data_IF_034420892781
#
_entry.id   IF_034420892781
#
_cell.length_a   1.000
_cell.length_b   1.000
_cell.length_c   1.000
_cell.angle_alpha   90.00
_cell.angle_beta   90.00
_cell.angle_gamma   90.00
#
_symmetry.space_group_name_H-M   'P 1'
#
loop_
_entity.id
_entity.type
_entity.pdbx_description
1 polymer ?
#
# COMPACT_ATOMS: atom_id res chain seq x y z
N UNK A 1 -20.33 19.49 40.69
CA UNK A 1 -20.15 19.75 38.96
C UNK A 1 -18.75 18.96 38.82
N UNK A 2 -17.86 19.22 39.42
CA UNK A 2 -16.20 18.97 39.18
C UNK A 2 -15.55 17.91 38.69
N UNK A 3 -16.72 16.89 39.68
CA UNK A 3 -16.00 15.42 39.66
C UNK A 3 -16.81 14.55 38.40
N UNK A 4 -18.01 15.38 37.89
CA UNK A 4 -18.42 14.41 36.30
C UNK A 4 -17.73 15.01 35.28
N UNK A 5 -17.43 16.66 34.93
CA UNK A 5 -16.79 17.12 33.98
C UNK A 5 -15.20 16.87 34.13
N UNK A 6 -14.56 15.89 35.05
CA UNK A 6 -13.17 15.39 35.22
C UNK A 6 -13.79 13.86 34.45
N UNK A 7 -14.10 13.37 34.87
CA UNK A 7 -14.92 11.89 34.31
C UNK A 7 -14.93 11.86 32.32
N UNK A 8 -15.54 13.16 32.08
CA UNK A 8 -16.01 12.99 30.43
C UNK A 8 -14.59 13.34 30.20
N UNK A 9 -13.49 14.30 30.55
CA UNK A 9 -12.60 14.79 30.25
C UNK A 9 -11.52 13.62 29.77
N UNK A 10 -11.31 12.27 31.27
CA UNK A 10 -10.90 11.31 31.20
C UNK A 10 -11.12 10.88 29.72
N UNK A 11 -12.66 10.65 29.93
CA UNK A 11 -13.36 9.39 28.73
C UNK A 11 -12.75 9.78 27.86
N UNK A 12 -13.20 11.42 27.31
CA UNK A 12 -12.52 11.79 25.78
C UNK A 12 -11.23 11.78 25.15
N UNK A 13 -10.28 11.67 26.43
CA UNK A 13 -8.89 11.84 26.40
C UNK A 13 -8.12 9.88 26.22
N UNK A 14 -8.84 9.37 26.76
CA UNK A 14 -8.97 8.05 25.77
C UNK A 14 -9.63 7.82 25.09
N UNK A 15 -10.79 7.74 24.59
CA UNK A 15 -11.10 7.94 23.07
C UNK A 15 -10.08 8.49 21.77
N UNK A 16 -9.74 9.68 22.36
CA UNK A 16 -8.92 10.34 21.69
C UNK A 16 -7.32 9.63 20.86
N UNK A 17 -6.94 9.19 22.23
CA UNK A 17 -5.74 8.40 22.39
C UNK A 17 -6.09 7.08 21.77
N UNK A 18 -6.60 6.44 21.59
CA UNK A 18 -7.32 4.66 21.29
C UNK A 18 -7.68 4.99 19.73
N UNK A 19 -8.33 6.35 19.16
CA UNK A 19 -8.45 6.72 17.66
C UNK A 19 -6.64 7.27 17.14
N UNK A 20 -5.87 7.97 17.86
CA UNK A 20 -4.81 8.22 17.30
C UNK A 20 -3.74 6.88 17.14
N UNK A 21 -3.92 5.97 18.38
CA UNK A 21 -2.96 4.42 18.07
C UNK A 21 -3.55 4.09 16.78
N UNK A 22 -5.08 3.51 16.75
CA UNK A 22 -5.39 2.82 15.77
C UNK A 22 -5.16 3.54 14.39
N UNK A 23 -4.91 4.71 14.39
CA UNK A 23 -4.79 5.67 12.75
C UNK A 23 -3.59 5.60 12.31
N UNK A 24 -2.56 5.70 13.13
CA UNK A 24 -1.04 5.59 13.32
C UNK A 24 -0.51 4.57 12.66
N UNK A 25 -1.19 3.27 13.24
CA UNK A 25 -1.03 1.82 12.62
C UNK A 25 -1.62 1.75 11.57
N UNK A 26 -2.93 2.23 10.77
CA UNK A 26 -3.29 2.51 9.96
C UNK A 26 -2.50 2.75 8.80
N UNK A 27 -1.90 4.20 8.84
CA UNK A 27 -1.23 4.76 8.02
C UNK A 27 0.11 4.16 8.27
N UNK A 28 0.60 3.98 8.91
CA UNK A 28 1.84 2.72 8.91
C UNK A 28 1.87 1.67 8.37
N UNK A 29 0.97 1.08 8.30
CA UNK A 29 0.18 -0.26 6.96
C UNK A 29 0.69 -0.17 5.79
N UNK A 30 -0.80 1.04 5.71
CA UNK A 30 -0.74 1.44 4.32
C UNK A 30 0.78 2.15 3.77
N UNK A 31 1.53 3.03 4.31
CA UNK A 31 2.81 3.00 3.93
C UNK A 31 3.63 2.30 3.86
N UNK A 32 3.63 0.95 4.56
CA UNK A 32 4.80 -0.04 3.82
C UNK A 32 3.75 -1.05 3.04
N UNK A 33 2.71 -1.08 2.96
CA UNK A 33 2.38 -1.79 1.54
C UNK A 33 2.80 -1.35 0.10
N UNK A 34 2.48 0.46 -0.17
CA UNK A 34 3.05 0.95 -1.11
C UNK A 34 4.76 0.71 -1.26
N UNK A 35 5.02 0.60 -0.26
CA UNK A 35 6.95 0.45 -0.37
C UNK A 35 6.80 -1.02 -0.94
N UNK A 36 6.54 -1.74 0.16
CA UNK A 36 7.27 -2.94 -0.07
C UNK A 36 6.56 -4.03 -1.63
N UNK A 37 5.64 -2.82 -2.66
CA UNK A 37 5.00 -3.64 -3.55
C UNK A 37 6.30 -2.68 -4.95
N UNK A 38 7.08 -1.89 -4.40
CA UNK A 38 8.15 -1.68 -5.32
C UNK A 38 9.34 -1.92 -4.93
N UNK A 39 9.49 -3.18 -4.11
CA UNK A 39 11.00 -3.15 -3.56
C UNK A 39 11.33 -4.74 -4.89
N UNK A 40 10.26 -5.64 -5.38
CA UNK A 40 11.39 -6.54 -6.03
C UNK A 40 11.02 -6.22 -7.55
N UNK A 41 10.14 -5.32 -7.93
CA UNK A 41 10.87 -4.42 -9.11
C UNK A 41 11.83 -3.64 -9.27
N UNK A 42 11.95 -3.25 -8.55
CA UNK A 42 13.35 -2.17 -8.14
C UNK A 42 14.67 -3.14 -8.28
N UNK A 43 14.67 -4.35 -7.39
CA UNK A 43 15.80 -5.28 -7.08
C UNK A 43 15.90 -5.86 -9.37
N UNK A 44 14.93 -6.38 -9.77
CA UNK A 44 14.31 -6.59 -10.88
C UNK A 44 15.30 -6.15 -11.87
N UNK A 45 14.36 -4.54 -12.05
CA UNK A 45 15.04 -3.47 -12.84
C UNK A 45 16.82 -3.83 -12.90
N UNK A 46 17.40 -3.33 -11.63
CA UNK A 46 18.46 -3.16 -11.32
C UNK A 46 19.67 -4.90 -11.39
N UNK A 47 19.01 -5.40 -11.63
CA UNK A 47 19.70 -6.96 -12.25
C UNK A 47 19.21 -6.93 -13.42
N UNK A 48 18.92 -6.37 -13.73
CA UNK A 48 18.72 -6.72 -15.59
C UNK A 48 19.15 -5.55 -16.34
N UNK A 49 19.57 -4.51 -15.50
CA UNK A 49 20.36 -3.66 -16.21
C UNK A 49 21.75 -3.82 -16.64
N UNK A 50 22.90 -4.56 -14.72
CA UNK A 50 23.92 -5.30 -14.99
C UNK A 50 23.89 -6.43 -16.26
N UNK A 51 22.57 -6.88 -16.87
CA UNK A 51 22.44 -8.10 -17.83
C UNK A 51 22.88 -7.32 -19.12
N UNK A 52 22.46 -6.32 -19.25
CA UNK A 52 21.91 -5.53 -20.40
C UNK A 52 23.59 -6.12 -21.09
N UNK A 53 23.54 -6.21 -22.62
CA UNK A 53 24.39 -6.93 -23.41
C UNK A 53 24.92 -8.04 -23.22
N UNK A 54 24.25 -8.73 -22.30
CA UNK A 54 24.60 -10.09 -22.22
C UNK A 54 23.80 -11.37 -22.89
N UNK A 55 23.71 -12.23 -23.43
CA UNK A 55 22.79 -13.10 -24.30
C UNK A 55 22.13 -13.56 -23.16
N UNK A 56 21.14 -13.28 -22.24
CA UNK A 56 20.44 -14.41 -21.52
C UNK A 56 19.71 -15.52 -22.56
N UNK A 57 19.24 -16.20 -21.58
CA UNK A 57 17.92 -17.26 -22.34
C UNK A 57 16.56 -16.35 -22.69
N UNK A 58 16.22 -16.99 -23.83
CA UNK A 58 14.65 -16.26 -23.59
C UNK A 58 13.95 -17.00 -22.70
N UNK A 59 13.44 -16.21 -21.70
CA UNK A 59 12.58 -16.25 -20.39
C UNK A 59 11.24 -16.42 -21.22
N UNK A 60 10.32 -17.74 -20.64
CA UNK A 60 8.89 -17.76 -21.29
C UNK A 60 8.21 -16.35 -21.11
N UNK A 61 7.52 -15.54 -21.88
CA UNK A 61 6.42 -14.22 -21.81
C UNK A 61 5.10 -15.00 -21.19
N UNK A 62 4.72 -14.10 -19.93
CA UNK A 62 3.54 -14.60 -19.31
C UNK A 62 2.64 -13.57 -19.36
N UNK A 63 1.59 -13.37 -19.69
CA UNK A 63 0.40 -12.90 -19.77
C UNK A 63 -0.09 -12.19 -18.41
N UNK A 64 -0.36 -11.18 -18.46
CA UNK A 64 -0.25 -9.73 -17.53
C UNK A 64 -2.08 -10.35 -16.73
N UNK A 65 -1.74 -10.43 -15.67
CA UNK A 65 -3.06 -10.32 -14.43
C UNK A 65 -2.99 -9.63 -13.66
N UNK A 66 -4.24 -10.23 -12.68
CA UNK A 66 -3.84 -9.37 -11.51
C UNK A 66 -3.55 -10.53 -10.02
N UNK A 67 -2.71 -11.23 -10.32
CA UNK A 67 -1.79 -12.71 -10.07
C UNK A 67 -0.47 -12.12 -10.09
N UNK A 68 -0.28 -11.79 -11.32
CA UNK A 68 1.32 -11.18 -11.98
C UNK A 68 2.32 -11.22 -10.82
N UNK A 69 3.57 -11.78 -10.97
CA UNK A 69 4.79 -11.47 -9.98
C UNK A 69 5.37 -10.66 -10.93
N UNK A 70 7.16 -10.82 -10.08
CA UNK A 70 7.75 -9.84 -11.27
C UNK A 70 7.63 -9.62 -12.53
N UNK A 71 7.65 -8.86 -13.53
CA UNK A 71 8.09 -8.54 -14.69
C UNK A 71 8.89 -7.97 -15.10
N UNK A 72 9.91 -7.96 -16.48
CA UNK A 72 10.53 -7.27 -16.68
C UNK A 72 10.28 -6.71 -18.06
N UNK A 73 10.58 -5.43 -19.03
CA UNK A 73 10.80 -5.02 -20.49
C UNK A 73 11.52 -4.13 -20.49
N UNK A 74 12.49 -4.12 -21.46
CA UNK A 74 13.60 -3.23 -21.76
C UNK A 74 13.10 -2.55 -23.31
N UNK A 75 13.38 -1.38 -22.80
CA UNK A 75 13.38 -0.59 -23.94
C UNK A 75 14.83 -0.06 -24.91
N UNK A 76 14.47 0.01 -25.64
CA UNK A 76 15.36 0.62 -26.88
C UNK A 76 15.88 2.01 -26.80
N UNK A 77 16.74 2.75 -27.28
CA UNK A 77 16.70 4.35 -27.40
C UNK A 77 15.71 4.86 -28.18
N UNK A 78 14.72 4.29 -28.74
CA UNK A 78 13.71 4.33 -29.36
C UNK A 78 12.48 4.76 -28.65
N UNK A 79 12.61 4.16 -27.40
CA UNK A 79 11.14 4.51 -26.77
C UNK A 79 10.42 2.89 -26.79
N UNK A 80 10.79 1.85 -27.84
CA UNK A 80 10.24 0.68 -28.35
C UNK A 80 10.44 -0.49 -27.59
N UNK A 81 9.53 -1.24 -27.13
CA UNK A 81 9.93 -2.60 -25.91
C UNK A 81 10.56 -3.40 -27.01
N UNK A 82 11.99 -3.97 -26.96
CA UNK A 82 12.67 -4.54 -27.45
C UNK A 82 12.28 -6.00 -27.02
N UNK A 83 12.63 -6.59 -25.59
CA UNK A 83 12.42 -8.01 -24.84
C UNK A 83 11.57 -7.59 -23.65
N UNK A 84 10.80 -8.76 -23.07
CA UNK A 84 10.47 -8.62 -22.06
C UNK A 84 9.68 -10.23 -21.60
N UNK A 85 9.46 -9.99 -20.32
CA UNK A 85 8.77 -11.50 -19.65
C UNK A 85 7.58 -11.32 -19.93
N UNK A 86 6.86 -10.23 -20.08
CA UNK A 86 5.81 -10.04 -20.12
C UNK A 86 4.66 -9.35 -21.89
N UNK A 87 3.19 -10.15 -21.56
CA UNK A 87 2.72 -9.65 -21.97
C UNK A 87 1.19 -9.39 -22.06
N UNK A 88 0.61 -8.35 -23.03
CA UNK A 88 -0.64 -7.99 -22.68
C UNK A 88 -1.49 -8.21 -24.14
N UNK A 89 -2.65 -8.96 -24.45
CA UNK A 89 -3.30 -9.51 -25.29
C UNK A 89 -1.57 -10.24 -26.29
N UNK A 90 -1.03 -10.50 -25.60
CA UNK A 90 -0.32 -11.19 -26.44
C UNK A 90 1.21 -10.93 -27.09
N UNK A 91 1.22 -9.23 -26.88
CA UNK A 91 2.20 -8.59 -27.05
C UNK A 91 3.14 -7.74 -26.21
N UNK A 92 3.95 -7.21 -26.20
CA UNK A 92 4.72 -6.49 -25.54
C UNK A 92 4.10 -5.04 -24.92
N UNK A 93 3.66 -5.18 -23.44
CA UNK A 93 2.98 -3.95 -23.05
C UNK A 93 3.94 -2.82 -23.29
N UNK A 94 3.10 -1.43 -23.57
CA UNK A 94 3.93 -0.35 -23.38
C UNK A 94 3.62 0.70 -22.24
N UNK A 95 4.59 0.77 -21.66
CA UNK A 95 4.40 1.78 -20.78
C UNK A 95 3.90 3.20 -20.66
N UNK A 96 3.79 4.37 -20.33
CA UNK A 96 3.32 5.87 -20.48
C UNK A 96 4.78 6.66 -20.87
N UNK A 97 5.14 7.06 -22.08
CA UNK A 97 6.42 7.59 -22.61
C UNK A 97 6.75 8.53 -21.48
N UNK A 98 6.27 9.29 -20.47
CA UNK A 98 6.60 10.27 -19.02
C UNK A 98 7.26 9.32 -18.52
N UNK A 99 7.09 8.11 -18.02
CA UNK A 99 7.60 7.04 -17.25
C UNK A 99 9.39 6.72 -18.13
N UNK A 100 9.77 6.46 -18.90
CA UNK A 100 10.64 6.44 -20.13
C UNK A 100 11.65 7.56 -19.66
N UNK A 101 10.94 8.91 -19.91
CA UNK A 101 11.26 9.78 -20.56
C UNK A 101 11.80 10.67 -18.83
N UNK A 102 10.80 10.64 -17.65
CA UNK A 102 11.57 10.54 -16.09
C UNK A 102 12.82 9.65 -16.08
N UNK A 103 12.82 8.39 -16.34
CA UNK A 103 13.60 7.64 -15.93
C UNK A 103 15.08 7.98 -16.88
N UNK A 104 14.88 8.45 -17.93
CA UNK A 104 15.78 9.12 -18.87
C UNK A 104 16.76 9.83 -18.46
N UNK A 105 15.79 10.95 -17.74
CA UNK A 105 15.94 12.62 -17.00
C UNK A 105 16.79 12.63 -15.73
N UNK A 106 16.36 11.40 -14.96
CA UNK A 106 16.55 11.49 -13.16
C UNK A 106 17.21 10.33 -12.85
N UNK A 107 17.65 9.05 -14.11
CA UNK A 107 18.30 7.95 -14.20
C UNK A 107 17.02 6.85 -12.86
N UNK A 108 16.11 6.91 -13.10
CA UNK A 108 14.72 6.26 -12.68
C UNK A 108 13.61 6.88 -12.41
N UNK A 109 12.28 6.25 -12.59
CA UNK A 109 11.17 6.62 -12.16
C UNK A 109 10.14 5.40 -11.27
N UNK A 110 9.51 5.77 -10.41
CA UNK A 110 8.11 4.78 -9.69
C UNK A 110 7.07 5.34 -10.03
N UNK A 111 5.68 4.77 -10.41
CA UNK A 111 4.70 4.37 -10.98
C UNK A 111 4.09 3.79 -10.42
N UNK A 112 2.38 4.18 -10.22
CA UNK A 112 1.42 3.03 -10.73
C UNK A 112 0.67 2.65 -12.30
N UNK A 113 1.10 1.82 -12.82
CA UNK A 113 0.42 1.97 -14.28
C UNK A 113 -0.52 1.16 -13.98
N UNK A 114 -1.87 1.58 -14.80
CA UNK A 114 -3.14 0.33 -14.65
C UNK A 114 -3.18 0.53 -16.37
N UNK A 115 -2.67 -0.58 -16.91
CA UNK A 115 -3.25 -0.50 -18.55
C UNK A 115 -4.38 -0.52 -18.80
N UNK A 116 -4.85 -1.66 -18.11
CA UNK A 116 -6.91 -1.90 -18.40
C UNK A 116 -7.18 -1.76 -16.85
N UNK A 117 -8.98 -1.66 -17.45
CA UNK A 117 -9.55 -1.75 -15.63
C UNK A 117 -9.18 -3.05 -14.80
N UNK A 118 -8.85 -3.12 -13.72
CA UNK A 118 -8.69 -4.05 -12.98
C UNK A 118 -7.21 -4.64 -13.07
N UNK A 119 -6.38 -4.13 -13.56
CA UNK A 119 -4.78 -4.71 -14.12
C UNK A 119 -3.66 -3.58 -13.59
N UNK A 120 -3.76 -3.38 -12.13
CA UNK A 120 -2.91 -2.01 -11.01
C UNK A 120 -1.90 -2.73 -10.93
N UNK A 121 -0.58 -1.98 -11.52
CA UNK A 121 0.77 -2.25 -11.66
C UNK A 121 1.50 -1.53 -10.98
N UNK A 122 2.86 -1.83 -9.70
CA UNK A 122 3.60 -1.23 -9.14
C UNK A 122 4.61 -1.48 -10.53
N UNK A 123 5.33 -0.09 -11.08
CA UNK A 123 5.85 0.09 -11.59
C UNK A 123 7.41 1.07 -11.67
N UNK A 124 8.60 0.13 -11.92
CA UNK A 124 9.95 1.04 -11.40
C UNK A 124 10.38 0.99 -12.86
N UNK A 125 10.96 2.25 -13.24
CA UNK A 125 11.84 2.45 -14.17
C UNK A 125 13.01 2.75 -14.22
N UNK A 126 14.24 2.45 -14.76
CA UNK A 126 15.88 2.54 -14.60
C UNK A 126 16.51 2.62 -15.76
N UNK A 127 16.79 3.66 -16.27
CA UNK A 127 17.30 3.86 -17.21
C UNK A 127 19.53 4.00 -17.09
N UNK A 128 19.94 3.14 -17.75
CA UNK A 128 21.81 3.15 -18.40
C UNK A 128 21.66 3.18 -19.36
N UNK A 129 23.28 3.45 -20.08
CA UNK A 129 23.60 3.34 -21.31
C UNK A 129 22.96 4.02 -22.61
N UNK A 130 21.56 4.34 -21.88
CA UNK A 130 20.70 4.84 -23.54
C UNK A 130 19.51 3.91 -23.51
N UNK A 131 19.16 2.62 -22.82
CA UNK A 131 18.62 1.69 -22.68
C UNK A 131 17.83 2.38 -21.13
N UNK A 132 16.38 1.94 -21.54
CA UNK A 132 15.02 2.09 -19.92
C UNK A 132 14.96 0.31 -19.72
N UNK A 133 15.01 -0.03 -18.66
CA UNK A 133 14.74 -1.49 -17.90
C UNK A 133 13.40 -0.99 -17.38
N UNK A 134 12.47 -1.42 -17.28
CA UNK A 134 10.93 -1.39 -16.74
C UNK A 134 10.69 -2.55 -16.04
N UNK A 135 10.51 -2.97 -14.63
CA UNK A 135 10.27 -4.07 -13.89
C UNK A 135 8.83 -3.50 -12.92
N UNK A 136 7.68 -4.60 -13.02
CA UNK A 136 6.74 -4.54 -12.03
C UNK A 136 6.15 -5.55 -11.91
N UNK A 137 5.06 -5.24 -10.77
CA UNK A 137 4.46 -6.64 -10.25
C UNK A 137 3.06 -5.74 -10.37
N UNK A 138 2.02 -6.80 -9.97
CA UNK A 138 0.59 -6.72 -9.78
C UNK A 138 0.81 -6.03 -8.20
N UNK A 139 -0.73 -5.12 -8.01
CA UNK A 139 -0.91 -4.45 -6.91
C UNK A 139 -1.98 -5.20 -6.34
N UNK A 140 -2.81 -6.37 -6.94
CA UNK A 140 -3.82 -6.53 -6.18
C UNK A 140 -3.33 -7.46 -5.06
N UNK A 141 -2.09 -8.39 -4.50
CA UNK A 141 -2.21 -8.79 -3.47
C UNK A 141 -2.27 -7.84 -2.33
N UNK A 142 -1.40 -6.65 -2.53
CA UNK A 142 -1.31 -5.27 -1.46
C UNK A 142 -2.47 -4.99 -1.61
N UNK A 143 -3.70 -5.00 -2.30
CA UNK A 143 -4.90 -3.80 -2.20
C UNK A 143 -5.79 -4.83 -1.33
N UNK A 144 -5.60 -6.03 -1.99
CA UNK A 144 -6.47 -7.30 -1.07
C UNK A 144 -6.19 -7.03 0.78
N UNK A 145 -4.61 -7.47 1.23
CA UNK A 145 -3.90 -6.99 2.09
C UNK A 145 -4.47 -5.96 3.25
N UNK A 146 -4.51 -4.89 2.38
CA UNK A 146 -5.19 -3.55 2.77
C UNK A 146 -6.04 -3.42 3.46
N UNK A 147 -7.32 -3.78 2.33
CA UNK A 147 -8.86 -4.33 2.86
C UNK A 147 -8.74 -4.92 4.17
N UNK A 148 -7.94 -6.51 4.27
CA UNK A 148 -8.09 -6.96 5.18
C UNK A 148 -7.66 -5.95 6.90
N UNK A 149 -6.53 -5.59 6.38
CA UNK A 149 -5.69 -4.94 7.70
C UNK A 149 -6.88 -3.54 7.83
N UNK A 150 -7.46 -2.57 7.20
CA UNK A 150 -8.12 -2.43 7.58
C UNK A 150 -9.46 -2.51 8.28
N UNK A 151 -9.82 -4.04 8.10
CA UNK A 151 -10.83 -4.70 8.78
C UNK A 151 -10.51 -4.51 10.34
N UNK A 152 -9.08 -5.28 10.44
CA UNK A 152 -9.06 -5.64 11.84
C UNK A 152 -8.53 -4.53 12.91
N UNK A 153 -8.27 -3.37 11.93
CA UNK A 153 -8.24 -2.28 12.63
C UNK A 153 -9.18 -1.79 13.10
N UNK A 154 -10.07 -1.75 12.45
CA UNK A 154 -11.94 -1.00 12.54
C UNK A 154 -12.79 -1.91 13.65
N UNK A 155 -12.04 -3.02 13.64
CA UNK A 155 -12.95 -3.87 14.71
C UNK A 155 -12.36 -3.49 16.25
N UNK A 156 -10.83 -3.57 16.08
CA UNK A 156 -10.35 -3.00 17.56
C UNK A 156 -10.37 -2.30 17.75
N UNK A 157 -10.54 -1.04 16.89
CA UNK A 157 -10.77 0.20 17.50
C UNK A 157 -12.31 0.28 17.88
N UNK A 158 -13.14 0.08 17.57
CA UNK A 158 -14.28 -0.03 17.59
C UNK A 158 -14.70 -0.98 18.96
N UNK A 159 -14.01 -1.74 19.13
CA UNK A 159 -13.99 -2.87 20.14
C UNK A 159 -13.72 -1.61 21.54
N UNK A 160 -12.25 -1.28 21.02
CA UNK A 160 -12.03 -0.53 22.44
C UNK A 160 -12.61 0.61 22.52
N UNK A 161 -13.20 1.65 21.61
CA UNK A 161 -14.40 2.63 21.85
C UNK A 161 -15.57 2.12 22.91
N UNK A 162 -16.00 0.32 22.30
CA UNK A 162 -16.99 0.31 23.06
C UNK A 162 -16.74 0.01 24.59
N UNK A 163 -15.83 -0.59 24.99
CA UNK A 163 -15.09 -1.08 26.55
C UNK A 163 -15.35 0.70 27.09
N UNK A 164 -14.59 1.57 26.36
CA UNK A 164 -14.53 3.00 27.20
C UNK A 164 -15.83 3.39 27.24
N UNK A 165 -16.91 3.24 26.32
CA UNK A 165 -18.56 3.56 26.77
C UNK A 165 -19.10 3.28 27.35
N UNK A 166 -18.66 1.48 27.93
CA UNK A 166 -19.34 0.90 28.64
C UNK A 166 -18.93 1.02 30.11
N UNK A 167 -17.44 1.74 30.61
CA UNK A 167 -16.86 1.70 31.34
C UNK A 167 -17.35 3.33 31.68
N UNK A 168 -17.41 3.88 30.83
CA UNK A 168 -17.68 5.68 31.11
C UNK A 168 -19.50 5.56 31.42
N UNK A 169 -20.25 4.88 30.89
CA UNK A 169 -21.28 4.34 31.35
C UNK A 169 -21.72 3.60 33.08
N UNK A 170 -21.23 2.51 33.28
CA UNK A 170 -20.80 2.21 34.22
C UNK A 170 -20.81 2.99 35.38
N UNK A 171 -19.69 3.95 35.38
CA UNK A 171 -19.30 5.19 36.48
C UNK A 171 -20.61 6.03 36.60
N UNK A 172 -21.17 6.51 35.48
CA UNK A 172 -22.24 6.99 36.42
C UNK A 172 -23.21 6.74 36.67
N UNK A 173 -23.82 5.55 36.21
CA UNK A 173 -24.48 4.90 36.54
C UNK A 173 -24.42 4.30 38.52
N UNK A 174 -23.27 4.22 38.83
CA UNK A 174 -22.79 4.13 39.93
C UNK A 174 -22.54 5.32 40.79
N UNK A 175 -22.21 6.07 40.07
CA UNK A 175 -21.91 7.65 41.03
C UNK A 175 -23.69 8.42 41.04
N UNK A 176 -24.40 7.70 40.19
CA UNK A 176 -25.84 8.38 40.83
C UNK A 176 -26.29 7.08 41.75
N UNK A 177 -26.25 5.65 42.09
CA UNK A 177 -26.75 4.84 42.67
C UNK A 177 -26.40 5.51 44.45
N UNK A 178 -24.90 5.94 44.36
CA UNK A 178 -25.05 6.70 45.78
C UNK A 178 -24.90 7.83 45.72
N UNK A 179 -25.92 8.75 45.32
CA UNK A 179 -26.31 9.77 45.74
C UNK A 179 -28.07 10.02 45.88
N UNK A 180 -28.47 8.36 45.95
CA UNK A 180 -29.88 8.41 46.68
C UNK A 180 -29.82 7.48 48.07
N UNK A 181 -29.23 7.60 49.13
CA UNK A 181 -29.21 7.52 50.38
C UNK A 181 -30.86 7.49 50.86
N UNK A 182 -31.81 6.50 51.07
CA UNK A 182 -33.13 6.69 51.75
C UNK A 182 -33.49 7.73 51.99
N UNK A 183 -34.58 7.77 50.95
CA UNK A 183 -36.06 8.43 50.88
C UNK A 183 -36.75 7.05 52.57
N UNK A 184 -36.97 7.47 53.06
CA UNK A 184 -37.39 6.86 54.52
C UNK A 184 -39.07 7.00 54.35
#
# INVERSE_FOLDING_TARGET
MMTGMRRTIGWLAAAAVVTLVFGSLYIAFQQSGRRSANVAPAAAAAAQLQLLGTSAPAVPRVELTPDSGVFVIVYGTDDNPETGTATLHGVLPVVPSGVLDTARRSGGDAVTWQPEPGLRMAVIARSSAGKVVVAGQSLAPYEATDTLVMAYLALGWFGCVLVLGAGFAASVLLGQRQRQPGIT
#
